data_IF_956358577051
#
_entry.id   IF_956358577051
#
_cell.length_a   1.000
_cell.length_b   1.000
_cell.length_c   1.000
_cell.angle_alpha   90.00
_cell.angle_beta   90.00
_cell.angle_gamma   90.00
#
_symmetry.space_group_name_H-M   'P 1'
#
loop_
_entity.id
_entity.type
_entity.pdbx_description
1 polymer ?
#
# COMPACT_ATOMS: atom_id res chain seq x y z
N UNK A 1 -20.13 20.60 -1.97
CA UNK A 1 -18.84 20.24 -1.06
C UNK A 1 -17.58 20.84 -1.84
N UNK A 2 -17.06 21.96 -1.90
CA UNK A 2 -16.18 21.67 -3.26
C UNK A 2 -14.77 21.51 -3.05
N UNK A 3 -14.85 20.82 -4.26
CA UNK A 3 -14.22 20.48 -4.66
C UNK A 3 -12.25 20.16 -4.16
N UNK A 4 -12.46 21.58 -3.96
CA UNK A 4 -11.08 21.92 -3.62
C UNK A 4 -10.79 21.66 -1.46
N UNK A 5 -11.89 21.57 -0.85
CA UNK A 5 -12.22 20.96 0.45
C UNK A 5 -11.61 19.47 0.15
N UNK A 6 -12.78 18.63 -0.37
CA UNK A 6 -12.17 17.19 -0.33
C UNK A 6 -10.76 16.94 -0.68
N UNK A 7 -10.08 18.28 -1.94
CA UNK A 7 -8.61 17.65 -1.30
C UNK A 7 -7.89 17.80 -0.62
N UNK A 8 -8.48 19.06 0.41
CA UNK A 8 -7.62 19.56 1.64
C UNK A 8 -7.78 18.20 2.71
N UNK A 9 -8.90 18.04 2.71
CA UNK A 9 -9.56 16.93 3.86
C UNK A 9 -9.07 15.48 3.18
N UNK A 10 -9.24 15.38 2.07
CA UNK A 10 -8.12 13.90 1.90
C UNK A 10 -6.71 13.88 2.16
N UNK A 11 -6.36 14.84 1.81
CA UNK A 11 -4.72 15.24 1.55
C UNK A 11 -4.28 14.94 3.61
N UNK A 12 -5.16 15.64 4.42
CA UNK A 12 -4.78 15.58 5.87
C UNK A 12 -4.88 14.50 6.48
N UNK A 13 -6.19 13.39 6.03
CA UNK A 13 -6.32 12.01 6.21
C UNK A 13 -4.93 11.15 6.27
N UNK A 14 -4.58 11.49 4.57
CA UNK A 14 -3.66 10.71 3.93
C UNK A 14 -2.34 11.05 4.82
N UNK A 15 -2.09 12.02 5.21
CA UNK A 15 -0.86 12.80 5.99
C UNK A 15 -0.53 11.54 7.26
N UNK A 16 -1.62 11.76 7.82
CA UNK A 16 -1.49 11.02 9.07
C UNK A 16 -1.73 9.45 8.82
N UNK A 17 -2.76 8.79 7.64
CA UNK A 17 -2.19 7.98 7.12
C UNK A 17 -0.27 7.39 6.91
N UNK A 18 0.09 8.07 6.07
CA UNK A 18 1.35 8.54 5.99
C UNK A 18 2.31 7.83 7.19
N UNK A 19 2.60 8.64 8.42
CA UNK A 19 3.30 8.44 9.54
C UNK A 19 2.84 6.93 9.79
N UNK A 20 2.10 6.31 9.97
CA UNK A 20 1.68 4.79 10.37
C UNK A 20 3.00 3.62 9.01
N UNK A 21 2.59 4.37 8.13
CA UNK A 21 3.27 3.83 6.87
C UNK A 21 4.98 3.72 7.50
N UNK A 22 5.19 4.88 7.67
CA UNK A 22 6.83 5.76 7.90
C UNK A 22 7.17 4.40 8.82
N UNK A 23 6.20 4.94 9.93
CA UNK A 23 6.99 3.71 11.07
C UNK A 23 7.01 2.08 11.13
N UNK A 24 5.82 1.73 10.12
CA UNK A 24 6.17 0.22 9.93
C UNK A 24 7.43 -0.31 8.94
N UNK A 25 8.06 0.93 8.26
CA UNK A 25 9.00 0.67 7.54
C UNK A 25 10.64 0.68 8.54
N UNK A 26 10.65 1.70 9.65
CA UNK A 26 11.41 1.82 11.17
C UNK A 26 11.17 0.70 11.85
N UNK A 27 10.16 -0.21 12.41
CA UNK A 27 10.08 -1.43 13.01
C UNK A 27 11.03 -2.58 12.49
N UNK A 28 11.45 -3.28 13.59
CA UNK A 28 12.36 -4.81 12.98
C UNK A 28 11.60 -5.76 12.98
N UNK A 29 10.32 -5.48 13.79
CA UNK A 29 9.36 -6.99 14.30
C UNK A 29 8.54 -6.62 13.09
N UNK A 30 8.47 -7.84 12.02
CA UNK A 30 7.06 -7.75 10.88
C UNK A 30 5.89 -7.92 11.53
N UNK A 31 5.54 -8.19 12.55
CA UNK A 31 4.32 -8.53 13.18
C UNK A 31 3.53 -6.86 13.38
N UNK A 32 5.04 -6.37 14.51
CA UNK A 32 4.50 -4.45 14.40
C UNK A 32 4.20 -3.29 13.32
N UNK A 33 5.30 -4.35 12.06
CA UNK A 33 5.14 -3.57 11.34
C UNK A 33 3.86 -4.00 10.56
N UNK A 34 3.35 -4.87 10.25
CA UNK A 34 1.95 -5.68 9.29
C UNK A 34 0.90 -4.47 10.42
N UNK A 35 1.19 -4.45 11.34
CA UNK A 35 0.25 -3.46 12.60
C UNK A 35 -0.07 -2.31 12.17
N UNK A 36 0.85 -1.71 11.69
CA UNK A 36 1.03 0.00 11.20
C UNK A 36 0.62 -0.18 9.66
N UNK A 37 0.86 -1.03 8.81
CA UNK A 37 0.61 -1.00 7.56
C UNK A 37 -1.10 -1.43 7.89
N UNK A 38 -1.35 -2.10 8.85
CA UNK A 38 -3.25 -2.31 8.48
C UNK A 38 -3.54 -1.26 8.77
N UNK A 39 -3.18 -0.49 9.83
CA UNK A 39 -3.88 1.57 10.39
C UNK A 39 -3.82 2.41 9.03
N UNK A 40 -2.22 2.03 8.50
CA UNK A 40 -1.90 2.82 7.17
C UNK A 40 -3.44 2.36 5.87
N UNK A 41 -3.58 1.47 6.08
CA UNK A 41 -4.63 0.94 4.72
C UNK A 41 -5.75 1.40 5.10
N UNK A 42 -6.30 1.15 6.40
CA UNK A 42 -7.70 1.44 6.86
C UNK A 42 -7.81 2.98 6.56
N UNK A 43 -6.57 4.07 6.88
CA UNK A 43 -6.91 5.34 7.16
C UNK A 43 -6.82 5.78 5.72
N UNK A 44 -5.96 5.42 4.79
CA UNK A 44 -6.25 5.50 3.24
C UNK A 44 -7.64 5.05 2.44
N UNK A 45 -7.95 3.96 3.37
CA UNK A 45 -9.32 4.01 2.40
C UNK A 45 -10.05 4.55 2.82
N UNK A 46 -10.09 5.59 3.76
CA UNK A 46 -11.44 6.65 4.42
C UNK A 46 -10.66 7.62 3.41
N UNK A 47 -9.70 8.12 3.25
CA UNK A 47 -9.55 9.12 2.52
C UNK A 47 -9.62 9.23 1.07
N UNK A 48 -9.76 7.80 0.53
CA UNK A 48 -9.81 7.84 -0.62
C UNK A 48 -11.42 8.17 -1.11
N UNK A 49 -12.14 8.03 0.11
CA UNK A 49 -13.73 9.11 -0.30
C UNK A 49 -14.12 9.87 -0.31
N UNK A 50 -12.63 11.26 0.11
CA UNK A 50 -12.35 12.34 -0.28
C UNK A 50 -12.02 12.82 -1.92
N UNK A 51 -11.21 11.69 -2.24
CA UNK A 51 -10.58 12.08 -4.23
C UNK A 51 -12.18 10.86 -4.71
N UNK A 52 -12.83 10.53 -4.15
CA UNK A 52 -13.87 10.21 -5.01
C UNK A 52 -13.21 8.62 -6.06
N UNK A 53 -12.50 7.84 -5.62
CA UNK A 53 -12.03 6.69 -5.79
C UNK A 53 -12.07 5.48 -5.13
N UNK A 54 -13.62 5.02 -5.65
CA UNK A 54 -13.99 4.12 -4.68
C UNK A 54 -13.48 2.73 -5.55
N UNK A 55 -12.33 2.79 -6.05
CA UNK A 55 -11.29 1.66 -6.58
C UNK A 55 -10.11 1.76 -5.09
N UNK A 56 -9.62 2.82 -4.94
CA UNK A 56 -8.55 3.14 -4.35
C UNK A 56 -9.40 3.00 -2.62
N UNK A 57 -10.83 2.86 -2.40
CA UNK A 57 -11.61 2.50 -0.78
C UNK A 57 -11.76 1.00 -0.86
N UNK A 58 -12.01 0.13 -1.93
CA UNK A 58 -12.35 -1.14 -1.66
C UNK A 58 -10.68 -1.70 -1.68
N UNK A 59 -9.72 -1.17 -2.27
CA UNK A 59 -8.26 -1.59 -2.26
C UNK A 59 -7.57 -1.81 -1.38
N UNK A 60 -7.62 -0.77 -0.52
CA UNK A 60 -7.12 -0.66 0.67
C UNK A 60 -8.00 -1.12 1.78
N UNK A 61 -9.41 -1.63 1.89
CA UNK A 61 -10.10 -2.65 2.70
C UNK A 61 -9.71 -3.73 2.75
N UNK A 62 -9.20 -4.13 1.47
CA UNK A 62 -8.90 -5.29 1.15
C UNK A 62 -7.22 -5.41 1.68
N UNK A 63 -6.55 -4.12 1.33
CA UNK A 63 -4.71 -4.44 1.89
C UNK A 63 -4.95 -4.40 3.63
N UNK A 64 -5.84 -3.50 3.98
CA UNK A 64 -5.91 -3.73 5.75
C UNK A 64 -6.52 -5.06 5.83
N UNK A 65 -7.26 -5.55 5.53
CA UNK A 65 -7.84 -7.17 6.18
C UNK A 65 -7.29 -8.25 5.79
N UNK A 66 -5.75 -8.04 4.53
CA UNK A 66 -5.22 -9.24 4.32
C UNK A 66 -3.94 -8.86 5.93
N UNK A 67 -3.65 -7.56 5.67
CA UNK A 67 -2.05 -6.77 6.57
C UNK A 67 -2.86 -7.55 8.04
N UNK A 68 -4.62 -7.87 8.54
CA UNK A 68 -4.55 -8.22 9.82
C UNK A 68 -3.93 -9.25 9.80
N UNK A 69 -4.90 -10.36 8.53
CA UNK A 69 -4.65 -11.58 8.53
C UNK A 69 -2.52 -12.27 8.80
N UNK A 70 -2.21 -11.35 8.24
CA UNK A 70 -0.78 -11.69 8.36
C UNK A 70 -0.12 -11.07 9.56
N UNK A 71 -0.91 -10.03 10.28
CA UNK A 71 -0.56 -9.66 11.74
C UNK A 71 -0.94 -10.89 12.83
N UNK A 72 -2.07 -11.56 12.31
CA UNK A 72 -2.30 -12.70 13.22
C UNK A 72 -2.05 -14.35 12.83
N UNK A 73 -1.16 -14.31 12.32
CA UNK A 73 -0.65 -15.31 11.20
C UNK A 73 -1.12 -16.37 10.76
N UNK A 74 -2.32 -15.63 10.01
CA UNK A 74 -3.52 -16.51 9.45
C UNK A 74 -3.55 -16.63 8.14
N UNK A 75 -2.49 -15.55 7.42
CA UNK A 75 -2.50 -15.60 5.70
C UNK A 75 -2.07 -17.06 5.30
N UNK A 76 -2.64 -17.84 4.93
CA UNK A 76 -2.94 -19.20 4.14
C UNK A 76 -2.53 -19.21 2.61
N UNK A 77 -2.51 -20.02 1.81
CA UNK A 77 -2.88 -20.05 0.54
C UNK A 77 -4.38 -19.48 0.01
N UNK A 78 -4.84 -20.27 0.87
CA UNK A 78 -6.55 -20.17 0.37
C UNK A 78 -6.93 -19.16 0.91
N UNK A 79 -6.44 -18.31 1.87
CA UNK A 79 -6.68 -16.28 1.81
C UNK A 79 -5.77 -15.97 1.01
N UNK A 80 -4.85 -15.99 0.94
CA UNK A 80 -4.31 -15.30 -0.39
C UNK A 80 -4.80 -15.24 -1.78
N UNK A 81 -5.29 -16.52 -2.39
CA UNK A 81 -5.97 -16.43 -3.51
C UNK A 81 -7.35 -16.13 -3.40
N UNK A 82 -8.24 -16.05 -2.25
CA UNK A 82 -9.31 -15.26 -1.78
C UNK A 82 -9.21 -13.76 -2.40
N UNK A 83 -8.19 -13.24 -1.57
CA UNK A 83 -7.96 -11.91 -1.87
C UNK A 83 -7.56 -11.32 -2.99
N UNK A 84 -6.55 -12.00 -3.85
CA UNK A 84 -6.37 -12.12 -5.28
C UNK A 84 -7.73 -11.93 -5.85
N UNK A 85 -8.72 -12.96 -5.74
CA UNK A 85 -9.55 -12.83 -6.24
C UNK A 85 -10.38 -11.91 -6.27
N UNK A 86 -11.27 -10.90 -5.03
CA UNK A 86 -11.61 -10.46 -4.25
C UNK A 86 -11.09 -9.05 -4.76
N UNK A 87 -10.14 -8.90 -4.66
CA UNK A 87 -8.97 -7.53 -5.39
C UNK A 87 -9.90 -7.36 -6.89
N UNK A 88 -9.45 -8.20 -8.04
CA UNK A 88 -9.89 -8.40 -9.04
C UNK A 88 -10.87 -7.93 -9.08
N UNK A 89 -12.04 -8.95 -8.69
CA UNK A 89 -13.38 -8.82 -9.36
C UNK A 89 -14.38 -7.41 -8.81
N UNK A 90 -13.78 -6.92 -7.36
CA UNK A 90 -14.40 -5.93 -6.44
C UNK A 90 -13.93 -4.81 -7.42
N UNK A 91 -12.08 -4.48 -7.90
CA UNK A 91 -11.67 -3.64 -7.83
C UNK A 91 -12.22 -3.20 -9.11
N UNK A 92 -12.03 -3.87 -10.22
CA UNK A 92 -12.41 -3.90 -11.87
C UNK A 92 -14.03 -3.25 -11.43
N UNK A 93 -14.93 -4.02 -10.60
CA UNK A 93 -16.58 -3.48 -10.70
C UNK A 93 -16.57 -2.22 -9.87
N UNK A 94 -16.06 -1.81 -9.12
CA UNK A 94 -16.14 -0.47 -8.53
C UNK A 94 -15.55 0.73 -9.25
N UNK A 95 -14.42 -0.06 -10.30
CA UNK A 95 -14.04 0.97 -11.00
C UNK A 95 -14.30 2.11 -11.70
N UNK A 96 -13.96 3.35 -11.43
CA UNK A 96 -14.95 4.88 -11.75
C UNK A 96 -14.00 5.87 -12.18
N UNK A 97 -12.62 5.32 -12.44
CA UNK A 97 -11.04 6.07 -12.59
C UNK A 97 -10.50 5.55 -14.37
N UNK A 98 -11.26 4.63 -15.21
CA UNK A 98 -10.52 4.45 -16.46
C UNK A 98 -9.38 3.34 -15.82
N UNK A 99 -8.02 3.42 -16.40
CA UNK A 99 -6.84 2.80 -16.20
C UNK A 99 -6.05 3.35 -15.01
N UNK A 100 -6.57 4.46 -14.43
CA UNK A 100 -5.85 4.95 -13.41
C UNK A 100 -6.43 4.08 -12.10
N UNK A 101 -7.90 3.96 -11.92
CA UNK A 101 -8.48 2.94 -11.20
C UNK A 101 -7.82 1.67 -10.83
N UNK A 102 -7.13 0.69 -11.89
CA UNK A 102 -6.74 -0.38 -12.14
C UNK A 102 -5.21 -0.39 -10.93
N UNK A 103 -4.51 0.85 -11.25
CA UNK A 103 -3.07 0.54 -10.03
C UNK A 103 -3.04 0.62 -9.06
N UNK A 104 -4.46 0.60 -7.98
CA UNK A 104 -4.19 0.20 -6.76
C UNK A 104 -4.43 -1.49 -6.93
N UNK A 105 -5.66 -1.78 -8.22
CA UNK A 105 -5.69 -3.36 -8.15
C UNK A 105 -4.32 -3.90 -8.29
N UNK A 106 -3.85 -3.35 -9.16
CA UNK A 106 -2.12 -3.98 -9.39
C UNK A 106 -1.35 -3.84 -8.37
N UNK A 107 -0.71 -2.95 -7.68
CA UNK A 107 -0.25 -2.72 -6.56
C UNK A 107 -0.77 -4.13 -5.52
N UNK A 108 -1.78 -3.87 -5.45
CA UNK A 108 -2.71 -5.26 -4.23
C UNK A 108 -2.14 -6.77 -4.81
N UNK A 109 -1.91 -6.35 -5.70
CA UNK A 109 -2.12 -7.78 -6.40
C UNK A 109 -0.50 -8.45 -6.26
N UNK A 110 0.61 -7.54 -6.80
CA UNK A 110 2.17 -7.61 -6.60
C UNK A 110 2.62 -7.71 -4.80
N UNK A 111 2.01 -7.06 -4.01
CA UNK A 111 2.60 -7.02 -2.88
C UNK A 111 1.92 -8.46 -2.24
N UNK A 112 0.60 -8.32 -2.67
CA UNK A 112 -0.17 -10.08 -2.25
C UNK A 112 1.23 -11.01 -2.53
N UNK A 113 1.18 -11.29 -3.70
CA UNK A 113 2.46 -12.14 -4.65
C UNK A 113 3.82 -12.14 -4.10
N UNK A 114 4.15 -11.32 -3.84
CA UNK A 114 5.25 -10.96 -2.96
C UNK A 114 5.48 -11.54 -1.74
N UNK A 115 4.45 -11.24 -1.18
CA UNK A 115 4.07 -11.76 0.60
C UNK A 115 4.17 -13.10 0.51
N UNK A 116 3.36 -13.54 0.00
CA UNK A 116 3.60 -15.14 -0.31
C UNK A 116 4.45 -15.90 -0.55
N UNK A 117 5.04 -15.81 -1.97
CA UNK A 117 6.33 -16.16 -2.57
C UNK A 117 7.87 -16.25 -1.94
N UNK A 118 7.72 -14.57 -2.12
CA UNK A 118 9.32 -14.21 -1.84
C UNK A 118 9.63 -14.25 -0.18
N UNK A 119 10.72 -15.09 0.05
CA UNK A 119 11.42 -15.21 1.04
C UNK A 119 12.29 -14.51 1.73
N UNK A 120 13.05 -14.30 0.35
CA UNK A 120 14.54 -13.39 0.50
C UNK A 120 14.18 -12.04 0.97
N UNK A 121 14.87 -11.07 1.90
CA UNK A 121 14.80 -9.86 2.19
C UNK A 121 14.77 -8.87 1.10
N UNK A 122 16.00 -9.14 0.10
CA UNK A 122 16.68 -8.33 -0.63
C UNK A 122 14.79 -8.22 -2.01
N UNK A 123 14.73 -9.50 -2.08
CA UNK A 123 13.30 -9.69 -3.26
C UNK A 123 12.08 -8.97 -2.59
N UNK A 124 11.97 -8.78 -1.35
CA UNK A 124 10.87 -8.57 -0.12
C UNK A 124 10.98 -7.31 -0.79
N UNK A 125 12.04 -6.43 -0.57
CA UNK A 125 12.27 -4.80 -0.74
C UNK A 125 12.19 -4.56 -1.39
N UNK A 126 12.25 -5.16 -2.68
CA UNK A 126 12.20 -4.77 -4.30
C UNK A 126 10.85 -4.55 -4.51
N UNK A 127 10.30 -6.03 -4.30
CA UNK A 127 8.53 -5.69 -4.09
C UNK A 127 8.39 -4.31 -3.94
N UNK A 128 8.19 -3.94 -2.06
CA UNK A 128 7.99 -2.97 -1.76
C UNK A 128 7.95 -1.38 -2.43
N UNK A 129 9.58 -1.58 -2.99
CA UNK A 129 9.87 -0.67 -3.92
C UNK A 129 8.90 -0.10 -5.28
N UNK A 130 8.61 -1.27 -5.99
CA UNK A 130 7.56 -1.81 -7.10
C UNK A 130 6.52 -0.97 -6.68
N UNK A 131 5.98 -1.88 -5.38
CA UNK A 131 4.72 -1.27 -5.06
C UNK A 131 4.20 0.44 -5.01
N UNK A 132 5.22 0.81 -3.82
CA UNK A 132 5.44 2.37 -4.00
C UNK A 132 5.55 3.24 -4.94
N UNK A 133 6.41 2.69 -6.14
CA UNK A 133 6.04 3.54 -7.70
C UNK A 133 4.73 2.92 -8.03
N UNK A 134 4.41 2.26 -8.23
CA UNK A 134 2.46 1.88 -8.81
C UNK A 134 2.12 2.80 -7.98
N UNK A 135 1.61 3.26 -6.44
CA UNK A 135 1.57 4.21 -5.50
C UNK A 135 1.29 5.18 -5.63
N UNK A 136 2.72 5.92 -5.97
CA UNK A 136 3.01 7.38 -6.44
C UNK A 136 2.62 7.37 -7.89
N UNK A 137 2.36 6.59 -8.57
CA UNK A 137 1.62 6.98 -9.61
C UNK A 137 -0.28 7.61 -9.71
N UNK A 138 -0.53 6.46 -8.96
CA UNK A 138 -1.77 6.60 -8.57
C UNK A 138 -2.56 7.70 -8.13
N UNK A 139 -1.40 7.78 -6.88
CA UNK A 139 -1.91 9.13 -5.61
C UNK A 139 -1.79 10.41 -6.81
N UNK A 140 -0.62 10.15 -7.89
CA UNK A 140 -0.44 11.81 -8.44
C UNK A 140 -2.03 11.49 -8.70
N UNK A 141 -2.25 10.86 -9.88
CA UNK A 141 -3.72 11.37 -10.67
C UNK A 141 -4.90 11.39 -10.18
N UNK A 142 -4.88 11.02 -8.30
CA UNK A 142 -6.28 11.54 -7.86
C UNK A 142 -6.10 12.69 -7.23
N UNK A 143 -4.74 13.26 -6.84
CA UNK A 143 -4.16 14.50 -6.26
C UNK A 143 -4.07 14.35 -4.87
N UNK A 144 -3.75 13.14 -4.56
CA UNK A 144 -3.16 12.73 -3.23
C UNK A 144 -1.95 13.15 -2.95
N UNK A 145 -1.35 14.65 -2.86
CA UNK A 145 -0.34 14.77 -2.70
C UNK A 145 0.65 14.63 -1.24
N UNK A 146 -0.35 14.25 -0.05
CA UNK A 146 0.16 13.78 0.94
C UNK A 146 0.73 12.41 0.72
N UNK A 147 -0.24 11.24 0.28
CA UNK A 147 0.34 9.97 0.07
C UNK A 147 1.36 10.02 -1.31
N UNK A 148 1.68 10.78 -2.09
CA UNK A 148 2.93 11.21 -3.06
C UNK A 148 3.90 10.89 -1.98
N UNK A 149 4.38 12.11 -1.69
CA UNK A 149 5.36 12.11 -0.71
C UNK A 149 5.74 11.37 0.55
N UNK A 150 4.94 10.57 1.38
CA UNK A 150 4.97 9.70 2.11
C UNK A 150 5.44 7.95 1.28
N UNK A 151 4.88 8.18 0.25
CA UNK A 151 5.42 7.07 -0.39
C UNK A 151 7.01 7.16 -0.95
N UNK A 152 7.11 8.24 -1.61
CA UNK A 152 8.22 8.51 -1.85
C UNK A 152 9.15 8.11 -1.06
N UNK A 153 9.15 9.01 0.01
CA UNK A 153 9.93 8.90 1.00
C UNK A 153 10.17 7.24 1.52
N UNK A 154 9.00 6.69 1.69
CA UNK A 154 9.12 5.26 1.77
C UNK A 154 10.13 4.62 1.28
N UNK A 155 9.67 4.77 -0.33
CA UNK A 155 10.74 4.07 -1.51
C UNK A 155 12.12 4.46 -1.11
N UNK A 156 12.80 5.38 -0.91
CA UNK A 156 14.07 6.22 -0.79
C UNK A 156 14.75 5.66 0.43
N UNK A 157 14.14 5.38 1.56
CA UNK A 157 14.28 4.20 3.00
C UNK A 157 14.57 3.22 2.28
N UNK A 158 13.49 2.54 1.26
CA UNK A 158 13.25 0.88 0.84
C UNK A 158 15.00 1.00 0.23
N UNK A 159 15.14 1.48 -0.91
CA UNK A 159 16.03 1.93 -1.56
C UNK A 159 17.46 1.91 -1.03
N UNK A 160 17.72 2.98 -0.12
CA UNK A 160 18.98 2.85 0.53
C UNK A 160 18.59 1.44 1.81
N UNK A 161 17.95 0.64 2.50
CA UNK A 161 18.29 0.02 3.08
C UNK A 161 18.70 -1.28 1.85
N UNK A 162 18.00 -1.54 0.44
CA UNK A 162 18.55 -2.13 0.27
C UNK A 162 19.91 -2.34 -0.48
N UNK A 163 20.26 -1.08 -0.88
CA UNK A 163 21.88 -0.75 -0.91
C UNK A 163 22.54 -1.00 -0.08
N UNK A 164 22.38 -0.71 1.30
CA UNK A 164 23.05 -0.93 2.72
C UNK A 164 23.26 -3.07 2.81
N UNK A 165 22.34 -3.80 2.82
CA UNK A 165 21.90 -5.00 2.43
C UNK A 165 23.13 -6.02 1.43
N UNK A 166 22.72 -4.73 -0.08
CA UNK A 166 23.55 -5.49 -0.65
C UNK A 166 25.34 -5.04 -0.52
N UNK A 167 25.67 -4.32 -0.13
CA UNK A 167 27.34 -4.19 0.12
C UNK A 167 27.48 -4.85 1.57
N UNK A 168 26.45 -5.23 2.73
CA UNK A 168 27.07 -6.28 3.67
C UNK A 168 27.19 -7.45 3.24
N UNK A 169 26.80 -7.95 2.27
CA UNK A 169 27.23 -9.47 1.89
C UNK A 169 28.19 -9.38 0.76
N UNK A 170 28.72 -8.14 0.46
CA UNK A 170 29.91 -8.50 -0.29
C UNK A 170 31.51 -8.45 0.67
N UNK A 171 31.42 -7.99 1.83
CA UNK A 171 32.29 -8.14 3.14
C UNK A 171 32.49 -9.22 3.65
#
# INVERSE_FOLDING_TARGET
MDLAWNILVGNGISFFAGIFLIISYCVNDPKKAYKHQFLNAFILAISSVFFFSWTGVVTMFIAASRNAMVYYDRLTRNWTIFFLIVTVVLGVYVNNLGWVGLLPVFAIIEITLCNYFLKEIKSIKTGFIVNSVIYIVYFLAILDFASVAMESLTALIGIVSLIRLIRSNKS
#
